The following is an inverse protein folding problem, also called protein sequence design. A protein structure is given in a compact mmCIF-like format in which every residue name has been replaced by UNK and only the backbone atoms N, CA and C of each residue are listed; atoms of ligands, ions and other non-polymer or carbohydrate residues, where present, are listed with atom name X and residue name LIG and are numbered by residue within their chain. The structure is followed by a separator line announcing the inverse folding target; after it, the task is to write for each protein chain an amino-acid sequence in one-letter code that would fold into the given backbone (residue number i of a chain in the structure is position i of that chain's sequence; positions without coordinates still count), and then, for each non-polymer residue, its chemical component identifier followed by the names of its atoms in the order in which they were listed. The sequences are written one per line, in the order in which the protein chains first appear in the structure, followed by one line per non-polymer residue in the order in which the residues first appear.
data_IF_944141325233
#
_entry.id   IF_944141325233
#
_cell.length_a   1.000
_cell.length_b   1.000
_cell.length_c   1.000
_cell.angle_alpha   90.00
_cell.angle_beta   90.00
_cell.angle_gamma   90.00
#
_symmetry.space_group_name_H-M   'P 1'
#
loop_
_entity.id
_entity.type
_entity.pdbx_description
1 polymer ?
#
# COMPACT_ATOMS: atom_id res chain seq x y z
N UNK A 1 -15.90 8.19 -8.97
CA UNK A 1 -15.60 7.48 -8.21
C UNK A 1 -17.48 6.69 -8.48
N UNK A 2 -17.47 5.44 -7.94
CA UNK A 2 -18.43 4.40 -8.17
C UNK A 2 -19.56 5.51 -7.44
N UNK A 3 -21.05 5.66 -8.28
CA UNK A 3 -21.89 6.07 -8.36
C UNK A 3 -22.52 6.00 -6.22
N UNK A 4 -22.86 7.27 -5.66
CA UNK A 4 -23.04 6.90 -4.21
C UNK A 4 -24.58 6.27 -4.36
N UNK A 5 -25.52 5.52 -5.23
CA UNK A 5 -26.48 4.55 -4.89
C UNK A 5 -26.08 3.35 -4.74
N UNK A 6 -24.54 2.48 -5.59
CA UNK A 6 -23.85 1.52 -5.63
C UNK A 6 -24.31 1.21 -3.50
N UNK A 7 -23.76 2.22 -2.79
CA UNK A 7 -23.34 1.82 -0.99
C UNK A 7 -24.79 2.25 -0.42
N UNK A 8 -25.14 1.73 0.60
CA UNK A 8 -26.39 1.43 1.68
C UNK A 8 -26.51 2.82 2.10
N UNK A 9 -24.88 3.55 2.82
CA UNK A 9 -24.36 4.66 3.45
C UNK A 9 -23.65 5.17 2.86
N UNK A 10 -23.73 6.17 1.63
CA UNK A 10 -22.63 7.05 1.25
C UNK A 10 -21.90 8.20 1.96
N UNK A 11 -22.10 8.58 3.09
CA UNK A 11 -21.62 9.52 3.82
C UNK A 11 -21.36 8.69 4.36
N UNK A 12 -20.73 7.65 5.23
CA UNK A 12 -20.18 6.72 6.04
C UNK A 12 -18.78 6.73 5.13
N UNK A 13 -18.85 6.04 4.06
CA UNK A 13 -18.02 6.02 2.97
C UNK A 13 -17.11 6.87 3.07
N UNK A 14 -17.79 8.22 2.31
CA UNK A 14 -16.75 9.58 2.36
C UNK A 14 -16.24 9.57 3.33
N UNK A 15 -16.83 9.27 5.09
CA UNK A 15 -15.81 9.79 6.15
C UNK A 15 -14.74 8.67 6.15
N UNK A 16 -15.21 7.57 5.92
CA UNK A 16 -14.02 6.44 6.21
C UNK A 16 -13.03 6.48 5.22
N UNK A 17 -12.99 6.93 4.12
CA UNK A 17 -12.45 7.18 3.04
C UNK A 17 -11.48 8.42 3.46
N UNK A 18 -12.16 9.66 3.99
CA UNK A 18 -11.02 11.04 4.34
C UNK A 18 -10.43 10.19 5.67
N UNK A 19 -11.01 9.70 6.57
CA UNK A 19 -10.20 9.13 7.57
C UNK A 19 -9.10 8.04 7.06
N UNK A 20 -8.93 7.32 6.27
CA UNK A 20 -7.60 6.29 5.56
C UNK A 20 -6.83 6.77 4.82
N UNK A 21 -7.69 7.96 4.06
CA UNK A 21 -7.04 8.52 3.49
C UNK A 21 -5.68 9.52 3.98
N UNK A 22 -5.84 10.11 4.95
CA UNK A 22 -5.25 11.05 5.81
C UNK A 22 -4.30 10.33 7.13
N UNK A 23 -5.09 8.91 7.05
CA UNK A 23 -4.10 8.43 7.54
C UNK A 23 -3.00 7.83 7.60
N UNK A 24 -1.56 7.71 8.17
CA UNK A 24 -0.66 6.93 7.95
C UNK A 24 -0.09 5.62 7.99
N UNK A 25 -1.70 4.73 8.02
CA UNK A 25 -1.51 3.61 7.80
C UNK A 25 -2.00 3.30 6.20
N UNK A 26 -0.98 2.13 5.96
CA UNK A 26 -1.16 1.48 4.42
C UNK A 26 -0.52 2.80 3.34
N UNK A 27 0.41 3.70 3.66
CA UNK A 27 0.91 4.39 2.90
C UNK A 27 1.18 5.98 3.91
N UNK A 28 1.52 6.53 3.00
CA UNK A 28 1.88 8.30 3.58
C UNK A 28 0.13 8.93 3.66
N UNK A 29 0.08 9.62 4.55
CA UNK A 29 -0.93 10.09 4.77
C UNK A 29 -0.85 11.50 3.38
N UNK A 30 -2.83 11.29 3.14
CA UNK A 30 -3.32 12.08 1.74
C UNK A 30 -2.38 11.82 0.44
N UNK A 31 -1.76 10.00 0.39
CA UNK A 31 -2.22 9.26 -1.05
C UNK A 31 -2.81 8.05 -0.28
N UNK A 32 -3.35 7.81 -1.87
CA UNK A 32 -4.15 6.60 -1.80
C UNK A 32 -3.46 5.21 -2.21
N UNK A 33 -3.46 4.30 -2.01
CA UNK A 33 -2.60 3.13 -2.18
C UNK A 33 -4.28 2.11 -2.14
N UNK A 34 -3.14 0.83 -2.43
CA UNK A 34 -4.15 -0.53 -2.67
C UNK A 34 -4.74 -0.97 -1.30
N UNK A 35 -3.50 -0.66 -0.44
CA UNK A 35 -3.70 -1.04 1.28
C UNK A 35 -5.02 -0.71 1.96
N UNK A 36 -4.54 0.61 1.56
CA UNK A 36 -5.63 1.78 2.06
C UNK A 36 -7.24 1.65 1.22
N UNK A 37 -7.16 1.35 0.19
CA UNK A 37 -8.63 0.64 -0.23
C UNK A 37 -9.05 -0.44 0.05
N UNK A 38 -8.34 -1.73 0.90
CA UNK A 38 -8.62 -2.88 1.53
C UNK A 38 -9.29 -2.18 2.79
N UNK A 39 -7.90 -1.41 3.39
CA UNK A 39 -8.60 -1.00 5.05
C UNK A 39 -10.05 -0.37 4.77
N UNK A 40 -10.21 0.87 3.67
CA UNK A 40 -11.18 1.09 3.63
C UNK A 40 -12.81 0.49 3.01
N UNK A 41 -12.54 -0.66 2.79
CA UNK A 41 -13.75 -1.34 2.28
C UNK A 41 -13.90 -2.08 3.63
N UNK A 42 -12.68 -3.14 4.61
CA UNK A 42 -13.24 -3.42 5.74
C UNK A 42 -14.11 -2.02 7.07
N UNK A 43 -13.40 -1.38 7.11
CA UNK A 43 -13.59 -0.31 8.03
C UNK A 43 -14.96 0.04 7.71
N UNK A 44 -15.48 0.36 6.59
CA UNK A 44 -16.90 0.54 5.40
C UNK A 44 -17.47 -0.56 6.03
N UNK A 45 -17.35 -1.47 6.27
CA UNK A 45 -18.38 -2.95 6.63
C UNK A 45 -18.32 -2.96 7.91
N UNK A 46 -17.23 -2.89 8.75
CA UNK A 46 -17.07 -2.74 10.04
C UNK A 46 -18.23 -1.58 10.47
N UNK A 47 -18.30 -0.23 9.61
CA UNK A 47 -19.31 0.20 10.51
C UNK A 47 -20.55 -0.17 9.96
N UNK A 48 -20.75 -0.65 9.46
CA UNK A 48 -22.67 -1.38 8.76
C UNK A 48 -23.01 -0.87 7.64
N UNK A 49 -21.24 -0.83 6.68
CA UNK A 49 -22.12 -0.01 5.57
C UNK A 49 -21.57 -1.35 4.50
N UNK A 50 -22.61 -1.27 3.71
CA UNK A 50 -22.74 -2.14 2.53
C UNK A 50 -23.23 -1.80 1.56
N UNK A 51 -23.20 -2.80 0.12
CA UNK A 51 -23.30 -2.97 -1.21
C UNK A 51 -25.05 -2.70 -1.40
N UNK A 52 -25.48 -1.33 -2.24
CA UNK A 52 -26.96 -2.04 -2.84
C UNK A 52 -26.87 -2.52 -4.06
N UNK A 53 -26.15 -3.21 -4.35
CA UNK A 53 -26.01 -3.62 -5.79
C UNK A 53 -25.88 -5.36 -5.66
N UNK A 54 -27.03 -6.18 -5.83
CA UNK A 54 -26.92 -7.31 -5.70
C UNK A 54 -26.01 -7.95 -6.54
N UNK A 55 -25.44 -9.01 -6.54
CA UNK A 55 -24.45 -9.83 -7.28
C UNK A 55 -24.69 -10.28 -8.47
N UNK A 56 -26.32 -10.24 -8.44
CA UNK A 56 -26.52 -10.45 -10.07
C UNK A 56 -26.79 -9.04 -10.70
N UNK A 57 -26.67 -8.04 -10.33
CA UNK A 57 -26.68 -6.78 -11.16
C UNK A 57 -25.02 -5.82 -11.25
N UNK A 58 -24.09 -6.69 -11.22
CA UNK A 58 -22.77 -6.40 -11.55
C UNK A 58 -22.52 -6.19 -13.03
N UNK A 59 -22.00 -4.80 -13.04
CA UNK A 59 -21.21 -4.37 -14.06
C UNK A 59 -20.14 -5.14 -15.01
N UNK A 60 -20.04 -5.11 -16.30
CA UNK A 60 -18.88 -5.57 -16.86
C UNK A 60 -17.79 -5.69 -16.49
N UNK A 61 -17.54 -4.26 -15.72
CA UNK A 61 -16.07 -4.74 -15.15
C UNK A 61 -15.88 -5.21 -14.17
N UNK A 62 -16.91 -5.66 -13.03
CA UNK A 62 -17.13 -6.12 -11.79
C UNK A 62 -16.94 -7.70 -12.61
N UNK A 63 -18.25 -7.99 -13.66
CA UNK A 63 -17.89 -9.34 -14.18
C UNK A 63 -16.52 -9.80 -14.29
N UNK A 64 -15.86 -9.22 -15.23
CA UNK A 64 -14.85 -9.39 -15.68
C UNK A 64 -13.69 -9.60 -14.60
N UNK A 65 -13.65 -8.85 -13.24
CA UNK A 65 -12.80 -9.03 -12.08
C UNK A 65 -12.84 -10.16 -11.59
N UNK A 66 -14.38 -10.25 -11.56
CA UNK A 66 -14.68 -12.08 -10.74
C UNK A 66 -14.06 -13.39 -11.84
N UNK A 67 -14.34 -13.23 -12.77
CA UNK A 67 -13.96 -14.25 -13.75
C UNK A 67 -12.30 -14.05 -14.07
N UNK A 68 -11.93 -13.48 -14.16
CA UNK A 68 -10.27 -12.84 -13.94
C UNK A 68 -9.72 -13.43 -12.35
N UNK A 69 -10.46 -13.12 -11.46
CA UNK A 69 -9.92 -13.93 -10.25
C UNK A 69 -10.20 -15.35 -10.02
N UNK A 70 -11.41 -15.90 -10.68
CA UNK A 70 -11.38 -17.34 -10.69
C UNK A 70 -10.59 -18.16 -11.51
N UNK A 71 -9.85 -17.71 -12.84
CA UNK A 71 -8.79 -17.50 -13.34
C UNK A 71 -7.65 -18.34 -12.49
N UNK A 72 -7.26 -19.52 -12.93
CA UNK A 72 -5.58 -20.20 -12.52
C UNK A 72 -4.99 -19.48 -13.24
N UNK A 73 -4.27 -18.09 -12.73
CA UNK A 73 -3.37 -18.09 -12.93
C UNK A 73 -1.61 -18.81 -12.50
N UNK A 74 -0.66 -18.79 -13.87
CA UNK A 74 0.31 -19.87 -13.44
C UNK A 74 1.28 -19.15 -14.66
N UNK A 75 2.42 -19.98 -14.25
CA UNK A 75 3.79 -19.56 -15.46
C UNK A 75 3.42 -21.16 -16.25
N UNK A 76 4.59 -21.16 -17.05
CA UNK A 76 4.21 -21.94 -18.10
C UNK A 76 4.26 -23.54 -17.52
N UNK A 77 4.93 -23.48 -16.44
CA UNK A 77 5.36 -24.80 -15.56
C UNK A 77 3.97 -25.19 -14.79
N UNK A 78 3.57 -24.41 -14.33
CA UNK A 78 2.10 -23.98 -13.49
C UNK A 78 2.64 -23.68 -11.95
N UNK A 79 3.86 -22.72 -11.88
CA UNK A 79 3.90 -22.56 -10.84
C UNK A 79 3.46 -21.46 -10.68
N UNK A 80 2.62 -20.88 -9.52
CA UNK A 80 1.90 -19.49 -9.16
C UNK A 80 3.47 -18.21 -8.77
N UNK A 81 4.25 -18.52 -9.15
CA UNK A 81 5.62 -17.70 -8.66
C UNK A 81 5.79 -16.94 -10.32
N UNK A 82 5.79 -16.11 -10.45
CA UNK A 82 6.63 -15.65 -11.52
C UNK A 82 8.03 -15.07 -11.58
N UNK A 83 7.95 -14.44 -10.66
CA UNK A 83 9.77 -13.81 -10.37
C UNK A 83 10.55 -14.39 -9.88
N UNK A 84 12.03 -14.53 -10.57
CA UNK A 84 12.97 -15.53 -10.39
C UNK A 84 13.66 -14.61 -9.70
N UNK A 85 14.57 -15.80 -8.81
CA UNK A 85 15.87 -15.04 -8.18
C UNK A 85 17.36 -14.49 -8.98
N UNK A 86 17.23 -14.58 -9.85
CA UNK A 86 18.23 -13.69 -10.89
C UNK A 86 17.20 -12.55 -11.12
N UNK A 87 16.07 -11.89 -10.92
CA UNK A 87 15.44 -10.82 -10.68
C UNK A 87 14.99 -10.77 -12.40
N UNK A 88 14.41 -11.86 -13.07
CA UNK A 88 13.99 -12.14 -14.36
C UNK A 88 12.49 -12.15 -13.66
N UNK A 89 11.53 -12.41 -14.43
CA UNK A 89 10.37 -12.53 -14.19
C UNK A 89 9.52 -13.60 -15.75
N UNK A 90 8.54 -14.87 -15.33
CA UNK A 90 8.36 -15.72 -16.17
C UNK A 90 6.25 -15.12 -16.88
N UNK A 91 6.85 -15.69 -17.63
CA UNK A 91 5.55 -15.13 -18.17
C UNK A 91 4.81 -15.73 -17.38
N UNK A 92 3.46 -14.77 -16.87
CA UNK A 92 2.10 -15.15 -15.85
C UNK A 92 0.60 -15.08 -16.38
N UNK A 93 0.48 -16.35 -17.37
CA UNK A 93 -1.10 -16.60 -17.65
C UNK A 93 -2.04 -17.54 -17.46
N UNK A 94 -3.36 -17.31 -17.59
CA UNK A 94 -4.61 -18.63 -16.99
C UNK A 94 -4.03 -19.99 -17.85
N UNK A 95 -4.14 -20.75 -16.89
CA UNK A 95 -4.15 -22.14 -17.47
C UNK A 95 -4.64 -22.33 -19.02
N UNK A 96 -6.08 -22.39 -18.71
CA UNK A 96 -6.35 -22.01 -20.01
C UNK A 96 -5.82 -21.45 -20.94
N UNK A 97 -5.44 -20.39 -21.22
CA UNK A 97 -4.76 -19.54 -22.26
C UNK A 97 -3.50 -20.82 -22.43
N UNK A 98 -2.17 -20.99 -21.65
CA UNK A 98 -1.56 -22.28 -21.90
C UNK A 98 -1.60 -23.39 -22.17
N UNK A 99 -3.24 -23.89 -22.23
CA UNK A 99 -3.98 -24.95 -22.77
C UNK A 99 -4.22 -24.69 -24.53
N UNK A 100 -4.40 -23.61 -24.75
CA UNK A 100 -4.78 -23.40 -26.33
C UNK A 100 -2.97 -23.03 -27.26
N UNK A 101 -2.16 -23.35 -26.64
CA UNK A 101 -0.81 -22.86 -26.93
C UNK A 101 0.10 -24.02 -27.14
N UNK A 102 0.85 -23.86 -28.48
CA UNK A 102 1.46 -25.17 -28.84
C UNK A 102 3.29 -24.93 -28.07
N UNK A 103 3.70 -26.24 -27.13
CA UNK A 103 5.09 -25.86 -26.48
C UNK A 103 6.01 -25.14 -27.06
N UNK A 104 5.90 -24.55 -28.36
CA UNK A 104 6.77 -23.49 -28.87
C UNK A 104 6.51 -22.07 -29.01
N UNK A 105 5.07 -21.86 -29.07
CA UNK A 105 4.49 -20.61 -28.68
C UNK A 105 4.80 -20.24 -27.02
N UNK A 106 4.54 -21.15 -26.28
CA UNK A 106 4.72 -21.34 -24.69
C UNK A 106 6.13 -20.96 -24.53
N UNK A 107 7.27 -21.51 -25.11
CA UNK A 107 8.39 -20.94 -24.88
C UNK A 107 8.83 -19.58 -25.57
N UNK A 108 8.20 -19.40 -26.52
CA UNK A 108 8.49 -18.22 -27.15
C UNK A 108 8.34 -16.60 -26.70
N UNK A 109 6.55 -17.26 -26.04
CA UNK A 109 6.17 -15.74 -24.89
C UNK A 109 6.91 -16.01 -23.77
N UNK A 110 7.26 -16.72 -23.09
CA UNK A 110 7.88 -17.15 -21.94
C UNK A 110 9.86 -16.78 -22.12
N UNK A 111 10.32 -16.85 -23.09
CA UNK A 111 11.61 -16.42 -23.42
C UNK A 111 11.35 -15.14 -23.19
N UNK A 112 10.88 -14.55 -24.41
CA UNK A 112 10.27 -12.80 -24.38
C UNK A 112 10.46 -11.98 -23.51
N UNK A 113 9.37 -12.56 -21.91
CA UNK A 113 9.50 -12.20 -21.32
C UNK A 113 10.24 -11.89 -20.13
N UNK A 114 10.94 -13.30 -19.87
CA UNK A 114 12.23 -13.10 -19.40
C UNK A 114 13.45 -12.28 -19.83
N UNK A 115 13.87 -12.31 -21.30
CA UNK A 115 14.82 -11.78 -21.93
C UNK A 115 14.76 -9.77 -21.37
N UNK A 116 13.46 -9.62 -21.74
CA UNK A 116 13.20 -8.44 -21.69
C UNK A 116 12.74 -7.97 -20.66
N UNK A 117 12.56 -8.51 -19.12
CA UNK A 117 12.83 -8.35 -17.71
C UNK A 117 14.04 -8.50 -17.34
N UNK A 118 14.71 -9.10 -17.53
CA UNK A 118 16.39 -9.15 -17.47
C UNK A 118 17.00 -7.87 -18.22
N UNK A 119 16.41 -7.35 -19.32
CA UNK A 119 16.55 -5.81 -19.50
C UNK A 119 16.03 -4.70 -18.88
N UNK A 120 15.68 -4.85 -17.20
CA UNK A 120 14.60 -4.28 -16.82
C UNK A 120 13.56 -3.85 -16.91
N UNK A 121 13.08 -4.09 -18.02
CA UNK A 121 11.70 -3.92 -18.46
C UNK A 121 10.38 -4.72 -17.66
N UNK A 122 9.94 -3.42 -16.96
CA UNK A 122 8.89 -4.13 -15.85
C UNK A 122 7.53 -4.68 -16.90
N UNK A 123 7.34 -4.28 -17.57
CA UNK A 123 6.38 -4.41 -18.44
C UNK A 123 6.35 -4.78 -20.06
N UNK A 124 6.26 -6.30 -19.94
CA UNK A 124 6.93 -6.72 -21.42
C UNK A 124 5.39 -7.49 -22.34
N UNK A 125 5.40 -7.30 -23.66
CA UNK A 125 3.78 -7.40 -24.10
C UNK A 125 3.90 -8.95 -24.60
N UNK A 126 3.10 -9.37 -24.67
CA UNK A 126 2.22 -10.71 -24.90
C UNK A 126 2.73 -11.05 -26.24
N UNK A 127 2.87 -12.06 -26.87
CA UNK A 127 3.50 -12.62 -28.05
C UNK A 127 1.69 -12.17 -28.81
N UNK A 128 1.25 -12.26 -30.37
CA UNK A 128 0.06 -12.54 -30.72
C UNK A 128 -0.77 -13.25 -30.35
N UNK A 129 0.25 -14.99 -30.48
CA UNK A 129 -0.73 -16.26 -29.74
C UNK A 129 -0.83 -15.94 -28.49
N UNK A 130 -0.23 -15.18 -27.57
CA UNK A 130 -0.46 -15.53 -25.83
C UNK A 130 -1.30 -14.16 -25.69
N UNK A 131 -2.13 -13.32 -26.24
CA UNK A 131 -3.01 -12.37 -26.53
C UNK A 131 -4.46 -13.21 -26.91
N UNK A 132 -4.47 -13.74 -28.27
CA UNK A 132 -5.33 -14.51 -29.00
C UNK A 132 -5.75 -15.76 -28.45
N UNK A 133 -4.40 -16.28 -27.38
CA UNK A 133 -5.15 -17.48 -26.22
C UNK A 133 -5.11 -17.06 -24.75
N UNK A 134 -5.01 -15.75 -24.44
CA UNK A 134 -5.78 -15.39 -23.41
C UNK A 134 -7.17 -14.60 -23.51
N UNK A 135 -7.61 -14.04 -24.52
CA UNK A 135 -8.85 -13.65 -24.84
C UNK A 135 -9.74 -14.35 -24.97
N UNK A 136 -9.52 -16.05 -25.47
CA UNK A 136 -10.46 -17.19 -26.09
C UNK A 136 -10.61 -17.80 -24.56
N UNK A 137 -9.46 -17.86 -23.56
CA UNK A 137 -9.71 -18.17 -22.13
C UNK A 137 -10.17 -17.24 -21.52
N UNK A 138 -10.51 -16.12 -21.72
CA UNK A 138 -12.01 -15.55 -21.05
C UNK A 138 -13.37 -15.73 -21.36
N UNK A 139 -13.07 -15.61 -22.51
CA UNK A 139 -14.62 -15.84 -23.34
C UNK A 139 -15.24 -17.32 -23.00
N UNK A 140 -14.52 -18.48 -23.40
CA UNK A 140 -14.76 -19.80 -22.57
C UNK A 140 -15.53 -19.92 -21.08
N UNK A 141 -14.84 -19.04 -19.80
CA UNK A 141 -15.20 -18.75 -18.66
C UNK A 141 -16.31 -17.65 -18.81
N UNK A 142 -16.85 -16.96 -19.61
CA UNK A 142 -17.50 -16.07 -20.00
C UNK A 142 -19.12 -17.09 -20.33
N UNK A 143 -19.05 -17.98 -20.86
CA UNK A 143 -19.93 -18.97 -21.67
C UNK A 143 -19.87 -20.34 -21.07
N UNK A 144 -19.32 -20.61 -20.08
CA UNK A 144 -19.11 -21.82 -19.66
C UNK A 144 -19.84 -21.36 -17.86
N UNK A 145 -20.05 -20.10 -17.43
CA UNK A 145 -20.64 -19.69 -16.00
C UNK A 145 -21.79 -20.55 -15.12
N UNK A 146 -22.34 -21.23 -15.69
CA UNK A 146 -23.37 -22.02 -15.15
C UNK A 146 -23.29 -23.53 -14.20
N UNK A 147 -21.90 -23.82 -14.17
CA UNK A 147 -21.97 -24.86 -13.43
C UNK A 147 -20.14 -25.56 -13.21
N UNK A 148 -20.14 -24.47 -11.53
CA UNK A 148 -19.76 -25.13 -10.64
C UNK A 148 -20.17 -24.33 -9.78
N UNK A 149 -21.02 -25.42 -9.01
CA UNK A 149 -22.08 -25.12 -7.70
C UNK A 149 -20.95 -25.46 -6.83
N UNK A 150 -19.89 -24.15 -6.37
CA UNK A 150 -18.93 -24.43 -5.34
C UNK A 150 -20.22 -24.31 -4.00
N UNK A 151 -19.79 -25.21 -2.58
CA UNK A 151 -20.71 -25.64 -2.14
C UNK A 151 -21.13 -24.26 -0.93
N UNK A 152 -22.56 -23.91 -1.27
CA UNK A 152 -22.99 -22.61 -0.21
C UNK A 152 -22.69 -22.35 1.16
N UNK A 153 -21.46 -21.69 1.32
CA UNK A 153 -20.72 -20.91 2.43
C UNK A 153 -22.34 -20.05 3.12
N UNK A 154 -23.77 -21.04 3.61
CA UNK A 154 -24.17 -20.39 4.54
C UNK A 154 -23.56 -20.44 5.93
N UNK A 155 -23.57 -19.32 6.81
CA UNK A 155 -22.93 -19.09 7.88
C UNK A 155 -22.20 -19.35 8.58
N UNK A 156 -21.04 -18.74 8.78
CA UNK A 156 -20.07 -18.37 10.21
C UNK A 156 -19.77 -17.19 10.17
N UNK A 157 -20.62 -16.52 11.29
CA UNK A 157 -20.41 -15.44 12.00
C UNK A 157 -19.66 -15.11 13.13
N UNK A 158 -18.95 -15.29 13.30
CA UNK A 158 -17.97 -15.26 13.89
C UNK A 158 -16.24 -15.24 14.23
N UNK A 159 -15.46 -14.97 12.84
CA UNK A 159 -14.18 -14.87 12.81
C UNK A 159 -13.23 -13.59 13.23
N UNK A 160 -13.02 -13.77 14.71
CA UNK A 160 -12.14 -12.89 15.26
C UNK A 160 -11.03 -12.67 14.69
N UNK A 161 -10.72 -11.83 14.08
CA UNK A 161 -9.36 -11.23 13.56
C UNK A 161 -8.02 -11.44 14.57
N UNK A 162 -7.63 -12.45 15.15
CA UNK A 162 -5.99 -12.22 16.06
C UNK A 162 -4.95 -11.97 15.41
N UNK A 163 -4.37 -11.26 15.85
CA UNK A 163 -3.06 -11.19 14.91
C UNK A 163 -2.18 -12.33 15.55
N UNK A 164 -1.89 -13.15 15.05
CA UNK A 164 -0.99 -14.03 14.96
C UNK A 164 0.06 -13.11 15.53
N UNK A 165 1.10 -13.55 16.46
CA UNK A 165 2.20 -13.23 17.62
C UNK A 165 2.81 -13.73 16.11
N UNK A 166 4.52 -13.15 16.17
CA UNK A 166 5.51 -13.54 15.98
C UNK A 166 6.37 -14.91 16.07
N UNK A 167 5.98 -15.45 15.77
CA UNK A 167 6.82 -16.94 15.39
C UNK A 167 8.56 -16.66 15.31
N UNK A 168 9.10 -17.38 16.23
CA UNK A 168 10.61 -16.87 16.18
C UNK A 168 11.22 -18.47 15.27
N UNK A 169 11.88 -17.96 14.51
CA UNK A 169 13.29 -18.30 13.65
C UNK A 169 14.40 -19.31 14.54
N UNK A 170 13.80 -20.43 15.25
CA UNK A 170 14.52 -21.04 16.02
C UNK A 170 15.50 -22.45 15.13
N UNK A 171 16.25 -22.27 14.71
CA UNK A 171 16.90 -22.65 13.87
C UNK A 171 17.63 -24.22 14.36
N UNK A 172 17.68 -25.11 13.66
CA UNK A 172 17.81 -26.39 14.36
C UNK A 172 19.23 -26.83 13.24
N UNK A 173 19.88 -27.00 14.77
CA UNK A 173 21.26 -27.21 14.85
C UNK A 173 21.79 -28.48 16.02
N UNK A 174 21.32 -30.34 15.54
CA UNK A 174 22.33 -30.80 16.51
C UNK A 174 23.14 -30.88 17.03
N UNK A 175 22.92 -31.86 18.30
CA UNK A 175 24.21 -32.35 18.64
C UNK A 175 23.59 -33.36 19.70
N UNK A 176 24.34 -34.86 19.80
CA UNK A 176 23.50 -35.65 20.29
C UNK A 176 24.16 -35.43 21.96
N UNK A 177 23.12 -36.05 22.89
CA UNK A 177 23.75 -37.18 24.45
C UNK A 177 22.46 -37.15 25.25
N UNK A 178 22.44 -38.78 25.83
CA UNK A 178 22.67 -39.17 27.63
C UNK A 178 20.88 -38.62 28.43
N UNK A 179 19.90 -39.62 28.37
CA UNK A 179 19.68 -40.37 29.44
C UNK A 179 18.94 -39.58 30.23
N UNK A 180 17.62 -40.37 31.28
CA UNK A 180 17.16 -39.61 31.89
C UNK A 180 16.88 -39.52 33.30
N UNK A 181 16.21 -38.89 34.23
CA UNK A 181 15.97 -39.13 35.35
C UNK A 181 15.06 -37.96 35.72
N UNK A 182 13.60 -37.87 36.14
CA UNK A 182 12.89 -38.79 37.27
C UNK A 182 12.38 -37.24 38.03
N UNK A 183 11.29 -37.70 38.51
CA UNK A 183 10.39 -36.92 39.38
C UNK A 183 9.58 -35.82 39.34
N UNK A 184 8.10 -35.94 39.14
CA UNK A 184 6.92 -35.91 39.61
C UNK A 184 7.31 -34.05 40.61
N UNK A 185 6.60 -33.15 40.59
CA UNK A 185 5.89 -32.42 41.22
C UNK A 185 4.37 -32.02 41.29
N UNK A 186 2.93 -32.40 41.97
CA UNK A 186 1.59 -31.83 41.64
C UNK A 186 1.89 -30.34 43.00
N UNK A 187 1.54 -29.31 42.15
CA UNK A 187 0.77 -28.56 43.61
C UNK A 187 -0.71 -28.02 42.71
N UNK A 188 -1.76 -27.72 43.39
CA UNK A 188 -3.37 -27.38 42.82
C UNK A 188 -3.68 -26.15 43.50
N UNK A 189 -4.25 -25.40 43.35
CA UNK A 189 -5.45 -25.11 44.39
C UNK A 189 -5.44 -23.34 44.15
N UNK A 190 -6.83 -22.27 44.43
CA UNK A 190 -7.75 -22.53 43.84
C UNK A 190 -8.76 -21.21 43.71
N UNK A 191 -9.40 -20.63 43.50
CA UNK A 191 -10.56 -19.88 43.51
C UNK A 191 -10.51 -17.86 43.90
N UNK A 192 -10.69 -17.07 43.35
CA UNK A 192 -11.66 -16.74 43.44
C UNK A 192 -12.67 -15.81 42.09
N UNK A 193 -14.02 -15.78 41.81
CA UNK A 193 -15.07 -14.79 41.74
C UNK A 193 -14.83 -14.30 40.95
N UNK A 194 -16.14 -13.96 40.62
CA UNK A 194 -17.15 -13.43 39.63
C UNK A 194 -18.00 -12.03 39.91
N UNK A 195 -18.17 -11.44 38.83
CA UNK A 195 -19.38 -10.82 38.49
C UNK A 195 -19.52 -9.22 38.95
N UNK A 196 -20.10 -8.22 38.05
CA UNK A 196 -21.10 -7.45 37.94
C UNK A 196 -21.31 -6.55 36.28
N UNK A 197 -22.35 -6.60 35.98
CA UNK A 197 -23.28 -5.98 34.79
C UNK A 197 -23.66 -4.74 35.04
N UNK A 198 -24.31 -4.08 34.28
CA UNK A 198 -24.83 -2.82 34.10
C UNK A 198 -24.40 -1.55 34.76
N UNK A 199 -24.73 -0.03 34.76
CA UNK A 199 -26.02 0.59 33.73
C UNK A 199 -25.50 1.45 32.80
N UNK A 200 -26.63 1.61 31.77
CA UNK A 200 -26.84 2.68 31.03
C UNK A 200 -27.31 3.82 31.75
N UNK A 201 -27.19 5.41 30.99
CA UNK A 201 -27.79 6.27 31.95
C UNK A 201 -27.08 7.26 30.45
N UNK A 202 -29.04 8.15 30.11
CA UNK A 202 -29.01 9.40 29.27
C UNK A 202 -29.64 10.42 29.82
N UNK A 203 -29.36 11.81 28.90
CA UNK A 203 -30.18 12.62 28.68
C UNK A 203 -29.64 14.12 29.88
N UNK A 204 -29.11 14.90 28.88
CA UNK A 204 -30.08 16.54 28.57
C UNK A 204 -28.78 17.44 28.49
N UNK A 205 -28.98 18.29 27.47
CA UNK A 205 -30.08 19.04 27.23
C UNK A 205 -29.58 20.10 26.12
N UNK A 206 -30.14 20.16 25.37
CA UNK A 206 -29.74 21.70 24.65
C UNK A 206 -30.61 22.99 24.93
N UNK A 207 -30.14 24.34 24.90
CA UNK A 207 -30.96 25.25 24.14
C UNK A 207 -31.12 25.79 22.62
N UNK A 208 -31.82 26.40 22.37
CA UNK A 208 -31.82 26.44 20.68
C UNK A 208 -32.08 28.06 20.98
N UNK A 209 -31.69 28.73 20.10
CA UNK A 209 -32.47 30.04 19.25
C UNK A 209 -31.53 31.14 18.85
N UNK A 210 -31.04 31.61 17.21
CA UNK A 210 -31.94 32.13 16.75
C UNK A 210 -31.13 32.46 15.43
N UNK A 211 -32.19 32.26 14.51
CA UNK A 211 -32.68 33.29 13.10
C UNK A 211 -32.52 34.35 13.03
N UNK A 212 -31.74 34.93 11.64
CA UNK A 212 -31.81 36.12 11.34
C UNK A 212 -31.66 36.15 9.89
N UNK A 213 -32.88 36.22 9.06
CA UNK A 213 -33.08 36.19 7.38
C UNK A 213 -32.06 37.69 7.05
N UNK A 214 -31.98 37.48 5.64
CA UNK A 214 -32.21 38.32 4.86
C UNK A 214 -32.38 37.88 3.03
N UNK A 215 -33.50 38.26 2.49
CA UNK A 215 -34.29 38.57 1.12
C UNK A 215 -33.29 38.92 -0.08
N UNK A 216 -33.05 38.21 -0.98
CA UNK A 216 -33.37 39.28 -2.59
C UNK A 216 -32.56 39.12 -2.96
N UNK A 217 -32.77 38.42 -4.98
CA UNK A 217 -34.01 39.08 -5.13
C UNK A 217 -33.55 38.15 -6.64
N UNK A 218 -34.90 37.33 -7.28
CA UNK A 218 -34.69 36.64 -8.66
C UNK A 218 -34.78 37.76 -9.62
N UNK A 219 -34.47 36.95 -11.07
CA UNK A 219 -35.24 36.88 -12.12
C UNK A 219 -34.88 36.01 -13.15
N UNK A 220 -35.81 35.14 -12.77
CA UNK A 220 -36.58 34.66 -13.93
C UNK A 220 -36.31 34.31 -15.34
N UNK A 221 -36.67 33.73 -15.67
CA UNK A 221 -37.06 32.90 -17.41
C UNK A 221 -36.14 33.11 -18.48
N UNK A 222 -35.86 32.09 -19.57
CA UNK A 222 -37.14 30.78 -19.92
C UNK A 222 -36.73 30.82 -21.27
N UNK A 223 -37.00 29.60 -21.56
CA UNK A 223 -37.56 28.82 -22.54
C UNK A 223 -37.20 29.50 -24.35
N UNK A 224 -36.53 28.99 -25.27
CA UNK A 224 -36.83 26.95 -25.59
C UNK A 224 -36.85 26.64 -26.40
N UNK A 225 -36.37 25.43 -26.92
CA UNK A 225 -36.58 24.45 -28.25
C UNK A 225 -36.13 24.99 -29.59
N UNK A 226 -35.62 24.37 -30.13
CA UNK A 226 -35.82 22.46 -31.34
C UNK A 226 -34.70 22.77 -31.93
N UNK A 227 -34.67 21.09 -32.98
CA UNK A 227 -34.08 20.31 -33.78
C UNK A 227 -34.20 20.72 -35.20
N UNK A 228 -33.50 20.50 -36.19
CA UNK A 228 -33.37 19.16 -36.56
C UNK A 228 -32.06 19.48 -37.95
N UNK A 229 -31.32 18.25 -38.09
CA UNK A 229 -30.88 18.02 -39.70
C UNK A 229 -30.18 19.28 -40.37
N UNK A 230 -29.11 18.22 -41.30
CA UNK A 230 -28.37 17.33 -41.85
C UNK A 230 -27.43 17.74 -43.00
N UNK A 231 -26.42 17.11 -42.86
CA UNK A 231 -25.40 16.55 -44.07
C UNK A 231 -24.54 17.16 -44.90
N UNK A 232 -23.83 16.25 -45.45
CA UNK A 232 -22.60 16.46 -46.30
C UNK A 232 -21.36 17.20 -46.12
N UNK A 233 -20.38 16.17 -46.27
CA UNK A 233 -19.50 15.53 -47.10
C UNK A 233 -18.52 16.81 -48.01
N UNK A 234 -17.35 16.70 -47.55
CA UNK A 234 -16.10 16.51 -48.69
C UNK A 234 -14.60 15.89 -48.04
N UNK A 235 -14.56 15.49 -49.09
CA UNK A 235 -13.06 14.68 -49.58
C UNK A 235 -12.19 16.22 -49.72
N UNK A 236 -10.43 15.84 -49.02
CA UNK A 236 -9.40 16.16 -49.99
C UNK A 236 -7.88 16.11 -49.16
N UNK A 237 -7.02 15.01 -49.81
CA UNK A 237 -5.74 14.95 -49.55
C UNK A 237 -5.27 16.49 -49.61
N UNK A 238 -4.16 16.69 -48.51
CA UNK A 238 -2.95 17.00 -49.30
C UNK A 238 -1.76 16.90 -48.34
N UNK A 239 -0.49 16.19 -48.08
CA UNK A 239 0.78 16.83 -48.26
C UNK A 239 1.65 17.02 -47.11
N UNK A 240 2.12 16.13 -46.91
CA UNK A 240 3.62 15.98 -46.20
C UNK A 240 4.79 16.89 -46.77
N UNK A 241 4.61 18.67 -46.23
CA UNK A 241 6.16 18.87 -46.25
C UNK A 241 6.76 19.20 -45.02
N UNK A 242 8.20 18.89 -44.78
CA UNK A 242 8.89 19.45 -44.05
C UNK A 242 9.27 20.94 -43.66
N UNK A 243 9.10 21.20 -42.64
CA UNK A 243 10.16 22.52 -42.21
C UNK A 243 11.36 22.34 -41.29
N UNK A 244 12.27 22.44 -41.22
CA UNK A 244 13.42 22.75 -40.83
C UNK A 244 13.38 24.08 -39.63
N UNK A 245 13.48 23.95 -38.56
CA UNK A 245 13.79 24.53 -37.38
C UNK A 245 15.02 24.55 -36.45
N UNK A 246 15.84 25.17 -37.24
CA UNK A 246 17.31 24.88 -36.40
C UNK A 246 17.21 26.10 -35.01
N UNK A 247 17.24 25.29 -34.19
CA UNK A 247 17.61 25.65 -32.70
C UNK A 247 19.28 25.80 -32.35
N UNK A 248 19.38 26.85 -32.42
CA UNK A 248 20.82 28.22 -31.53
C UNK A 248 21.56 26.89 -30.30
N UNK A 249 22.93 26.93 -30.43
CA UNK A 249 24.01 26.10 -30.22
C UNK A 249 24.35 27.56 -28.91
N UNK A 250 23.71 28.02 -28.00
CA UNK A 250 24.58 28.64 -27.55
C UNK A 250 25.40 28.16 -25.58
N UNK A 251 26.37 27.79 -26.46
CA UNK A 251 27.75 27.64 -25.44
C UNK A 251 28.02 28.86 -24.62
N UNK A 252 27.91 28.73 -23.33
CA UNK A 252 27.99 29.59 -22.69
C UNK A 252 29.08 28.29 -20.89
N UNK A 253 30.44 28.78 -21.71
CA UNK A 253 32.23 28.72 -20.80
C UNK A 253 32.07 27.61 -19.69
N UNK A 254 33.11 26.82 -19.90
CA UNK A 254 33.48 26.23 -18.75
C UNK A 254 33.84 27.15 -17.21
N UNK A 255 33.18 26.88 -16.49
CA UNK A 255 33.68 26.99 -14.72
C UNK A 255 33.49 25.49 -14.07
N UNK A 256 34.71 24.55 -14.15
CA UNK A 256 34.55 23.76 -12.93
C UNK A 256 33.85 24.05 -11.63
N UNK A 257 32.51 23.10 -12.00
CA UNK A 257 31.99 23.25 -10.64
C UNK A 257 32.45 21.31 -10.55
N UNK A 258 32.98 21.22 -9.23
CA UNK A 258 33.18 19.94 -8.38
C UNK A 258 31.64 19.16 -8.34
N UNK A 259 31.43 18.06 -9.00
CA UNK A 259 30.52 16.92 -8.67
C UNK A 259 30.14 17.32 -7.47
N UNK A 260 28.98 18.00 -6.58
CA UNK A 260 28.25 18.08 -6.28
C UNK A 260 27.51 16.80 -5.20
N UNK A 261 28.03 15.81 -5.00
CA UNK A 261 27.21 14.30 -4.37
C UNK A 261 25.87 14.85 -3.54
N UNK A 262 25.04 15.11 -3.84
CA UNK A 262 23.41 15.23 -3.16
C UNK A 262 23.63 13.84 -2.48
N UNK A 263 22.31 13.48 -1.14
CA UNK A 263 21.75 13.18 -0.20
C UNK A 263 20.34 12.97 -0.27
N UNK A 264 19.39 11.85 -0.25
CA UNK A 264 18.09 11.84 -0.09
C UNK A 264 17.54 12.49 -1.29
N UNK A 265 15.88 12.27 -1.18
CA UNK A 265 14.84 12.81 -2.20
C UNK A 265 15.28 14.36 -2.34
N UNK A 266 15.45 14.90 -1.36
CA UNK A 266 15.36 16.39 -1.23
C UNK A 266 16.58 17.21 -1.95
N UNK A 267 17.92 16.25 -2.01
CA UNK A 267 18.98 16.68 -2.85
C UNK A 267 19.85 17.45 -2.19
N UNK A 268 20.14 17.15 -0.73
CA UNK A 268 20.74 17.89 0.59
C UNK A 268 22.18 17.15 0.22
N UNK A 269 23.02 18.53 0.27
CA UNK A 269 24.87 18.32 0.12
C UNK A 269 24.68 17.25 1.13
N UNK A 270 25.63 16.52 0.72
CA UNK A 270 26.33 14.89 1.07
C UNK A 270 26.88 15.20 2.21
N UNK A 271 27.39 16.03 2.48
CA UNK A 271 28.45 16.51 3.43
C UNK A 271 28.06 16.47 4.90
N UNK A 272 29.10 16.47 6.11
CA UNK A 272 28.36 15.68 6.96
C UNK A 272 28.08 17.38 8.09
N UNK A 273 27.22 17.06 8.56
CA UNK A 273 26.20 18.68 8.61
C UNK A 273 27.28 18.93 10.66
N UNK A 274 27.48 18.00 10.99
CA UNK A 274 28.65 18.05 12.14
C UNK A 274 29.52 17.19 12.83
N UNK A 275 30.16 17.25 13.51
CA UNK A 275 30.94 15.74 14.18
C UNK A 275 30.14 14.72 14.25
N UNK A 276 30.17 13.38 14.02
CA UNK A 276 29.77 12.32 14.75
C UNK A 276 29.85 12.05 16.09
N UNK A 277 29.06 11.32 16.47
CA UNK A 277 28.87 10.82 18.02
C UNK A 277 29.45 9.42 18.32
N UNK A 278 29.88 9.18 19.59
CA UNK A 278 30.31 8.00 19.85
C UNK A 278 30.19 7.93 21.28
N UNK A 279 29.99 6.49 21.46
CA UNK A 279 29.96 5.86 23.45
C UNK A 279 30.46 6.82 24.26
N UNK A 280 31.41 7.65 23.88
CA UNK A 280 32.66 8.45 24.70
C UNK A 280 31.89 9.68 24.75
N UNK A 281 31.34 10.22 23.47
CA UNK A 281 30.72 11.59 23.21
C UNK A 281 29.40 11.58 22.87
N UNK A 282 28.57 11.72 24.58
CA UNK A 282 27.44 12.03 24.39
C UNK A 282 26.81 13.26 24.31
N UNK A 283 26.16 13.65 23.46
CA UNK A 283 24.84 14.75 23.46
C UNK A 283 24.05 15.17 24.87
N UNK A 284 24.03 16.53 25.33
CA UNK A 284 23.33 16.74 26.36
C UNK A 284 21.95 16.70 26.60
N UNK A 285 21.03 16.82 27.23
CA UNK A 285 19.83 16.88 27.10
C UNK A 285 19.40 18.58 26.50
N UNK A 286 18.33 18.44 25.59
CA UNK A 286 18.08 19.07 24.62
C UNK A 286 18.49 19.64 23.55
N UNK A 287 19.87 19.15 23.55
CA UNK A 287 20.86 19.40 22.49
C UNK A 287 20.28 18.91 20.79
N UNK A 288 20.88 19.82 20.05
CA UNK A 288 20.55 19.59 19.11
C UNK A 288 21.18 18.61 18.34
N UNK A 289 21.02 17.46 17.57
CA UNK A 289 21.42 17.04 17.06
C UNK A 289 20.40 16.26 15.98
N UNK A 290 21.45 16.00 14.64
CA UNK A 290 20.63 15.05 13.17
C UNK A 290 21.35 13.63 12.93
N UNK A 291 20.45 13.16 12.19
CA UNK A 291 20.73 11.92 11.87
C UNK A 291 20.15 12.13 10.74
N UNK A 292 21.09 10.90 9.50
CA UNK A 292 20.38 10.41 8.60
C UNK A 292 18.85 9.40 8.70
N UNK A 293 18.40 10.22 7.32
CA UNK A 293 16.91 9.53 6.47
C UNK A 293 16.57 9.37 5.19
N UNK A 294 15.85 8.71 5.41
CA UNK A 294 15.64 8.47 3.60
C UNK A 294 15.58 9.73 2.85
N UNK A 295 14.66 11.07 3.39
CA UNK A 295 15.09 12.49 2.56
C UNK A 295 16.38 13.28 3.40
N UNK A 296 17.47 12.49 3.38
CA UNK A 296 18.33 13.28 3.81
C UNK A 296 18.72 13.15 5.20
N UNK A 297 19.64 14.72 5.92
CA UNK A 297 19.77 14.46 7.33
C UNK A 297 18.52 15.29 8.26
N UNK A 298 18.00 14.65 8.95
CA UNK A 298 16.82 15.19 9.90
C UNK A 298 17.54 15.86 11.36
N UNK A 299 16.77 16.86 11.56
CA UNK A 299 17.32 17.57 12.83
C UNK A 299 15.93 17.33 14.05
N UNK A 300 16.44 17.21 15.05
CA UNK A 300 16.14 17.03 16.33
C UNK A 300 16.61 17.50 17.63
N UNK A 301 15.73 16.80 18.77
CA UNK A 301 16.50 17.03 20.21
C UNK A 301 16.39 16.03 21.01
N UNK A 302 17.22 15.99 21.74
CA UNK A 302 17.93 15.08 22.31
C UNK A 302 16.94 14.87 24.08
N UNK A 303 16.11 13.88 23.82
CA UNK A 303 14.99 13.59 24.95
C UNK A 303 15.73 13.04 26.30
N UNK A 304 16.86 11.97 25.94
CA UNK A 304 17.47 11.34 26.71
C UNK A 304 17.97 10.23 26.44
N UNK A 305 19.36 10.29 26.85
CA UNK A 305 20.38 8.84 27.14
C UNK A 305 19.90 7.79 27.81
N UNK A 306 19.84 6.50 26.89
CA UNK A 306 19.26 5.47 27.46
C UNK A 306 20.40 4.15 27.53
N UNK A 307 20.85 3.92 29.13
CA UNK A 307 22.03 3.19 28.57
C UNK A 307 21.46 1.30 30.08
N UNK A 308 20.34 1.37 29.59
CA UNK A 308 19.48 0.31 29.87
C UNK A 308 18.31 -0.20 29.14
N UNK A 309 18.05 -1.31 28.76
CA UNK A 309 16.67 -1.63 27.86
C UNK A 309 15.64 -0.59 28.56
N UNK A 310 14.90 -0.10 27.76
CA UNK A 310 13.57 0.33 27.80
C UNK A 310 12.34 0.12 26.88
N UNK A 311 11.34 0.59 27.15
CA UNK A 311 10.11 0.33 26.29
C UNK A 311 9.99 1.93 25.88
N UNK A 312 9.94 2.03 24.31
CA UNK A 312 10.05 3.65 23.90
C UNK A 312 8.65 3.47 23.35
N UNK A 313 7.16 4.34 23.09
CA UNK A 313 6.71 4.36 22.10
C UNK A 313 5.89 3.24 21.47
N UNK A 314 6.20 2.49 22.62
CA UNK A 314 5.13 0.69 23.05
C UNK A 314 6.10 0.11 22.16
N UNK A 315 7.56 0.12 21.65
CA UNK A 315 8.28 -0.84 21.09
C UNK A 315 9.74 -0.91 22.44
N UNK A 316 9.94 -2.12 23.01
CA UNK A 316 11.42 -2.26 23.42
C UNK A 316 12.75 -2.09 22.56
N UNK A 317 13.73 -1.77 23.41
CA UNK A 317 14.98 -0.99 22.71
C UNK A 317 16.17 -1.43 23.74
N UNK A 318 16.63 -2.09 23.59
CA UNK A 318 18.02 -2.75 24.21
C UNK A 318 19.07 -1.61 24.23
N UNK A 319 19.80 -1.53 24.86
CA UNK A 319 21.16 -0.59 25.68
C UNK A 319 21.78 -1.07 27.19
N UNK A 320 22.72 -0.73 26.53
CA UNK A 320 23.36 -0.73 27.98
C UNK A 320 24.87 0.20 28.24
N UNK A 321 25.28 0.21 29.20
CA UNK A 321 26.45 1.51 29.70
C UNK A 321 27.28 1.46 28.57
N UNK A 322 27.79 0.41 27.96
CA UNK A 322 28.88 0.37 27.07
C UNK A 322 28.40 0.97 25.60
N UNK A 323 26.89 0.51 25.43
CA UNK A 323 26.48 0.39 24.49
C UNK A 323 25.20 1.67 24.09
N UNK A 324 24.83 2.80 24.42
CA UNK A 324 23.95 3.91 24.60
C UNK A 324 22.72 4.17 23.58
N UNK A 325 21.75 4.40 23.73
CA UNK A 325 21.07 4.83 22.70
C UNK A 325 20.35 6.11 22.63
N UNK A 326 20.70 7.01 21.88
CA UNK A 326 19.77 8.31 21.90
C UNK A 326 18.56 8.01 21.49
N UNK A 327 17.27 8.59 22.47
CA UNK A 327 16.11 9.03 22.63
C UNK A 327 16.01 10.75 21.86
N UNK A 328 15.26 10.77 20.35
CA UNK A 328 15.55 12.00 19.73
C UNK A 328 13.82 12.49 19.42
N UNK A 329 13.33 13.78 19.70
CA UNK A 329 12.90 14.29 19.04
C UNK A 329 12.66 14.85 17.80
N UNK A 330 12.51 14.49 16.65
CA UNK A 330 12.37 14.91 15.26
C UNK A 330 11.75 16.39 15.49
N UNK A 331 12.28 17.59 15.30
CA UNK A 331 11.76 18.51 15.05
C UNK A 331 10.71 18.95 13.55
N UNK A 332 10.90 18.28 12.49
CA UNK A 332 9.96 18.00 11.37
C UNK A 332 8.65 17.23 11.93
N UNK A 333 8.63 16.37 12.40
CA UNK A 333 7.64 15.19 12.25
C UNK A 333 7.06 15.21 14.05
N UNK A 334 7.35 15.53 15.21
CA UNK A 334 7.46 15.68 16.47
C UNK A 334 7.46 14.12 17.17
N UNK A 335 8.09 13.03 16.19
CA UNK A 335 7.96 11.91 16.74
C UNK A 335 9.51 11.78 16.82
N UNK A 336 8.97 10.44 18.07
CA UNK A 336 10.47 10.07 18.92
C UNK A 336 10.74 8.76 18.00
N UNK A 337 12.23 9.03 17.67
CA UNK A 337 13.29 7.81 17.23
C UNK A 337 14.29 7.87 18.30
N UNK A 338 14.81 6.23 18.21
CA UNK A 338 16.00 6.01 18.72
C UNK A 338 17.38 5.59 17.76
N UNK A 339 18.18 5.93 18.51
CA UNK A 339 19.72 6.01 17.47
C UNK A 339 20.66 5.59 18.33
N UNK A 340 21.74 5.02 17.48
CA UNK A 340 23.22 4.92 18.15
C UNK A 340 23.93 6.23 17.81
N UNK A 341 24.66 6.41 19.23
CA UNK A 341 25.38 7.94 19.13
C UNK A 341 26.42 8.11 17.60
N UNK A 342 26.65 6.89 17.22
CA UNK A 342 27.60 7.02 16.21
C UNK A 342 27.27 7.20 15.09
N UNK A 343 25.69 7.14 14.81
CA UNK A 343 24.98 7.15 13.09
C UNK A 343 24.13 8.88 13.77
N UNK A 344 24.73 9.64 14.68
CA UNK A 344 24.51 11.32 15.06
C UNK A 344 25.52 12.09 15.06
N UNK A 345 24.78 13.55 14.40
CA UNK A 345 26.21 14.80 14.57
C UNK A 345 25.49 15.63 14.62
N UNK A 346 26.57 16.21 15.79
CA UNK A 346 26.07 17.19 16.73
C UNK A 346 26.92 17.97 17.01
N UNK A 347 27.03 19.28 17.73
CA UNK A 347 28.07 20.03 17.84
C UNK A 347 29.08 19.89 19.47
#
# INVERSE_FOLDING_TARGET
MPPKEKYTDPKLRDEVKEEIHNSDKGGAPGQWSARKAQMMASEYKKRGGDYNTDKSEKDESQKNLDNWGKEDWQTKEGDGKAKQDDGSEKRYLPKKAWENMSEEEKKKTDEKKQAESKKGKQHVENTEKAKDSRKKASEDNENNGEQHDSPQDEDDADGEYQPDGEEDDENDENDENAEPSGEQDEQKDQDVKAGQKRSRGKENSSPAKKQKSNAGKANDKKSSSKDDEAVDDDEADDDDQAEDDSRDDNNAEDGSKADKKTIGSKHMDAEEPAKKGSADRLPKKDQKVQWKAMPGYVAGKLVEVMKADKKIDGKSHKASATEPKLVLKSDSSGKICVHKPETCFYD
#
